data_IF_950924006304
#
_entry.id   IF_950924006304
#
_cell.length_a   1.000
_cell.length_b   1.000
_cell.length_c   1.000
_cell.angle_alpha   90.00
_cell.angle_beta   90.00
_cell.angle_gamma   90.00
#
_symmetry.space_group_name_H-M   'P 1'
#
loop_
_entity.id
_entity.type
_entity.pdbx_description
1 polymer ?
#
# COMPACT_ATOMS: atom_id res chain seq x y z
N UNK A 1 31.56 -27.18 97.22
CA UNK A 1 31.52 -27.63 96.09
C UNK A 1 30.74 -28.66 95.64
N UNK A 2 29.34 -28.59 94.65
CA UNK A 2 28.85 -29.67 94.10
C UNK A 2 29.15 -29.15 92.69
N UNK A 3 29.78 -30.11 92.06
CA UNK A 3 29.83 -29.46 90.59
C UNK A 3 28.49 -30.22 89.70
N UNK A 4 28.13 -29.33 89.12
CA UNK A 4 26.50 -29.39 88.33
C UNK A 4 27.26 -29.82 87.32
N UNK A 5 27.59 -31.16 86.71
CA UNK A 5 27.53 -31.93 85.16
C UNK A 5 26.70 -31.50 84.21
N UNK A 6 27.55 -30.06 83.09
CA UNK A 6 26.63 -29.77 82.31
C UNK A 6 26.07 -30.85 81.28
N UNK A 7 26.43 -31.56 81.41
CA UNK A 7 26.04 -32.52 80.50
C UNK A 7 24.01 -33.59 80.92
N UNK A 8 24.26 -32.98 82.52
CA UNK A 8 23.01 -33.11 82.67
C UNK A 8 21.42 -32.14 82.37
N UNK A 9 22.45 -30.92 82.02
CA UNK A 9 20.71 -29.85 81.50
C UNK A 9 20.27 -30.27 79.96
N UNK A 10 19.55 -31.01 79.97
CA UNK A 10 18.17 -31.05 79.19
C UNK A 10 17.82 -30.08 79.29
N UNK A 11 18.26 -28.67 78.09
CA UNK A 11 17.64 -27.99 77.49
C UNK A 11 16.20 -28.26 76.97
N UNK A 12 15.35 -28.31 77.58
CA UNK A 12 13.60 -28.50 77.37
C UNK A 12 13.32 -27.03 76.14
N UNK A 13 13.15 -27.78 74.96
CA UNK A 13 13.20 -27.30 73.56
C UNK A 13 11.37 -27.13 73.63
N UNK A 14 11.29 -25.82 73.67
CA UNK A 14 10.65 -24.89 73.68
C UNK A 14 10.11 -25.14 72.26
N UNK A 15 8.66 -25.89 72.13
CA UNK A 15 7.84 -26.17 70.71
C UNK A 15 7.31 -24.86 70.73
N UNK A 16 7.33 -24.05 70.14
CA UNK A 16 6.76 -22.64 69.58
C UNK A 16 5.99 -23.26 69.06
N UNK A 17 4.33 -23.12 68.97
CA UNK A 17 3.34 -23.42 68.30
C UNK A 17 3.73 -22.83 66.63
N UNK A 18 3.41 -23.34 65.77
CA UNK A 18 3.59 -22.74 64.49
C UNK A 18 2.49 -21.63 64.59
N UNK A 19 2.80 -20.41 63.48
CA UNK A 19 1.32 -19.58 63.42
C UNK A 19 0.70 -19.84 62.01
N UNK A 20 -0.28 -19.99 61.84
CA UNK A 20 -1.46 -20.21 60.63
C UNK A 20 -0.83 -18.99 59.46
N UNK A 21 -0.54 -19.75 58.22
CA UNK A 21 -0.45 -18.31 57.52
C UNK A 21 -1.92 -18.73 56.84
N UNK A 22 -2.72 -17.63 55.54
CA UNK A 22 -3.36 -17.34 55.42
C UNK A 22 -3.46 -17.43 53.62
N UNK A 23 -3.42 -18.43 52.70
CA UNK A 23 -3.43 -18.01 51.21
C UNK A 23 -4.36 -18.02 50.62
N UNK A 24 -4.43 -17.13 50.27
CA UNK A 24 -5.56 -17.12 49.00
C UNK A 24 -5.20 -17.85 47.56
N UNK A 25 -6.68 -18.64 47.29
CA UNK A 25 -6.67 -19.51 45.85
C UNK A 25 -6.51 -18.50 44.92
N UNK A 26 -5.35 -18.95 44.14
CA UNK A 26 -5.14 -17.99 42.99
C UNK A 26 -5.88 -17.87 41.89
N UNK A 27 -6.00 -17.68 40.51
CA UNK A 27 -6.62 -17.83 39.41
C UNK A 27 -6.35 -19.65 38.64
N UNK A 28 -7.25 -19.79 38.39
CA UNK A 28 -6.70 -21.25 37.80
C UNK A 28 -5.74 -21.35 36.18
N UNK A 29 -4.71 -21.76 36.88
CA UNK A 29 -3.55 -22.17 35.41
C UNK A 29 -3.98 -23.05 34.52
N UNK A 30 -3.95 -22.61 33.27
CA UNK A 30 -4.81 -23.59 32.21
C UNK A 30 -3.55 -24.48 31.89
N UNK A 31 -3.41 -26.01 31.93
CA UNK A 31 -2.40 -26.87 31.30
C UNK A 31 -2.41 -27.53 30.47
N UNK A 32 -1.97 -28.32 29.75
CA UNK A 32 -2.34 -29.34 28.76
C UNK A 32 -2.31 -30.47 29.33
N UNK A 33 -1.81 -30.99 30.63
CA UNK A 33 -1.85 -31.98 31.22
C UNK A 33 -1.98 -31.94 32.63
N UNK A 34 -2.81 -32.48 33.45
CA UNK A 34 -2.95 -32.11 34.63
C UNK A 34 -2.19 -32.77 35.16
N UNK A 35 -2.00 -34.03 35.25
CA UNK A 35 -1.13 -34.70 35.53
C UNK A 35 0.70 -34.92 35.43
N UNK A 36 0.71 -34.38 34.17
CA UNK A 36 2.21 -34.46 34.24
C UNK A 36 2.31 -32.38 33.50
N UNK A 37 2.87 -31.66 34.75
CA UNK A 37 2.98 -30.53 34.36
C UNK A 37 4.55 -29.80 33.66
N UNK A 38 4.42 -29.71 32.66
CA UNK A 38 5.76 -28.47 32.40
C UNK A 38 6.80 -27.69 33.15
N UNK A 39 7.62 -27.49 32.99
CA UNK A 39 8.51 -26.67 33.67
C UNK A 39 7.75 -25.02 33.82
N UNK A 40 7.42 -25.07 32.62
CA UNK A 40 6.43 -23.56 32.38
C UNK A 40 5.52 -23.29 33.07
N UNK A 41 4.79 -24.28 32.82
CA UNK A 41 3.84 -24.79 33.78
C UNK A 41 3.32 -24.53 35.14
N UNK A 42 4.31 -25.36 35.81
CA UNK A 42 4.99 -24.93 37.14
C UNK A 42 5.34 -22.94 37.41
N UNK A 43 5.87 -22.64 36.85
CA UNK A 43 6.52 -21.16 36.42
C UNK A 43 5.16 -20.52 36.47
N UNK A 44 4.21 -20.85 36.40
CA UNK A 44 2.97 -19.85 35.35
C UNK A 44 2.02 -20.12 37.12
N UNK A 45 1.91 -21.70 37.49
CA UNK A 45 1.06 -21.66 38.82
C UNK A 45 2.04 -20.54 40.09
N UNK A 46 3.07 -20.74 40.11
CA UNK A 46 3.93 -20.27 40.99
C UNK A 46 3.61 -18.67 40.73
N UNK A 47 3.46 -18.13 39.70
CA UNK A 47 3.26 -16.96 39.04
C UNK A 47 2.15 -16.43 39.88
N UNK A 48 0.81 -16.70 39.50
CA UNK A 48 -0.24 -16.85 39.88
C UNK A 48 -0.63 -16.92 41.29
N UNK A 49 -0.08 -17.92 42.18
CA UNK A 49 -0.15 -17.65 43.66
C UNK A 49 1.06 -16.04 44.36
N UNK A 50 1.55 -16.13 43.43
CA UNK A 50 2.52 -14.67 44.12
C UNK A 50 1.02 -13.44 43.59
N UNK A 51 1.25 -13.28 42.52
CA UNK A 51 0.10 -12.38 41.84
C UNK A 51 -1.30 -12.37 43.00
N UNK A 52 -1.78 -13.39 42.97
CA UNK A 52 -2.87 -13.06 44.31
C UNK A 52 -2.73 -12.82 45.46
N UNK A 53 -1.28 -13.53 46.06
CA UNK A 53 -1.00 -12.79 47.65
C UNK A 53 0.15 -12.02 47.77
N UNK A 54 0.25 -11.17 46.88
CA UNK A 54 0.93 -9.85 47.00
C UNK A 54 1.43 -9.36 48.09
N UNK A 55 0.36 -9.45 49.37
CA UNK A 55 1.26 -8.77 50.38
C UNK A 55 1.82 -9.76 51.66
N UNK A 56 2.23 -10.98 51.15
CA UNK A 56 2.76 -11.99 51.55
C UNK A 56 4.11 -11.77 50.99
N UNK A 57 4.57 -11.37 50.37
CA UNK A 57 5.81 -11.60 49.46
C UNK A 57 6.52 -13.00 49.95
N UNK A 58 5.59 -13.49 48.75
CA UNK A 58 6.43 -14.98 48.54
C UNK A 58 7.31 -15.47 48.10
N UNK A 59 7.95 -15.98 48.30
CA UNK A 59 9.58 -16.12 47.15
C UNK A 59 9.17 -17.21 46.27
N UNK A 60 10.14 -17.77 45.06
CA UNK A 60 9.39 -18.92 44.43
C UNK A 60 10.37 -20.64 45.18
N UNK A 61 11.51 -20.18 46.31
CA UNK A 61 11.47 -21.41 47.28
C UNK A 61 10.51 -21.74 47.76
N UNK A 62 9.50 -20.96 48.08
CA UNK A 62 8.60 -21.32 49.45
C UNK A 62 7.59 -21.68 48.92
N UNK A 63 7.36 -21.91 47.53
CA UNK A 63 5.93 -22.43 46.65
C UNK A 63 6.55 -23.81 46.07
N UNK A 64 5.90 -24.74 46.33
CA UNK A 64 6.32 -25.99 45.48
C UNK A 64 5.23 -26.76 44.63
N UNK A 65 5.12 -26.89 43.42
CA UNK A 65 4.23 -27.12 42.92
C UNK A 65 5.08 -28.97 42.51
N UNK A 66 3.81 -29.63 42.99
CA UNK A 66 3.79 -31.25 42.38
C UNK A 66 3.49 -31.23 40.41
N UNK A 67 4.34 -31.83 39.82
CA UNK A 67 4.01 -31.74 38.57
C UNK A 67 2.99 -32.92 37.93
N UNK A 68 2.89 -33.74 38.83
CA UNK A 68 2.25 -35.09 38.87
C UNK A 68 0.54 -34.95 38.97
N UNK A 69 0.92 -34.40 39.93
CA UNK A 69 -0.83 -33.77 40.95
C UNK A 69 -1.40 -32.20 40.39
N UNK A 70 -0.86 -31.50 40.50
CA UNK A 70 -0.66 -30.08 40.69
C UNK A 70 -1.16 -29.46 41.91
N UNK A 71 -0.54 -30.10 42.91
CA UNK A 71 -0.93 -29.37 44.28
C UNK A 71 0.15 -28.14 44.69
N UNK A 72 -0.27 -28.03 45.01
CA UNK A 72 0.83 -26.60 45.70
C UNK A 72 1.41 -26.82 47.24
N UNK A 73 2.45 -27.10 47.72
CA UNK A 73 2.74 -26.74 48.82
C UNK A 73 3.58 -25.95 49.48
N UNK A 74 3.24 -24.66 49.93
CA UNK A 74 3.73 -23.36 50.52
C UNK A 74 4.34 -23.52 52.07
N UNK A 75 5.77 -23.03 52.01
CA UNK A 75 6.44 -23.56 53.19
C UNK A 75 7.57 -22.72 53.72
N UNK A 76 6.82 -21.55 54.79
CA UNK A 76 7.53 -20.31 55.32
C UNK A 76 8.19 -20.63 56.72
N UNK A 77 9.05 -20.80 57.32
CA UNK A 77 10.03 -20.92 58.72
C UNK A 77 8.80 -20.23 59.11
N UNK A 78 8.61 -21.13 60.79
CA UNK A 78 7.95 -20.14 61.82
C UNK A 78 5.77 -20.72 61.41
N UNK A 79 6.26 -21.15 60.03
CA UNK A 79 3.94 -21.44 59.93
C UNK A 79 4.38 -22.43 59.71
N UNK A 80 2.98 -22.93 59.69
CA UNK A 80 2.36 -24.25 59.26
C UNK A 80 2.41 -24.31 57.67
N UNK A 81 2.89 -25.41 57.31
CA UNK A 81 2.60 -25.46 55.45
C UNK A 81 1.16 -25.50 55.53
N UNK A 82 1.09 -24.79 54.07
CA UNK A 82 0.10 -24.29 53.81
C UNK A 82 -0.52 -25.26 52.45
N UNK A 83 -1.42 -25.90 52.05
CA UNK A 83 -1.43 -26.84 50.97
C UNK A 83 -2.88 -26.63 50.30
N UNK A 84 -2.60 -26.15 48.95
CA UNK A 84 -3.42 -25.82 48.29
C UNK A 84 -3.68 -26.90 47.07
N UNK A 85 -5.09 -27.68 46.92
CA UNK A 85 -5.67 -28.96 46.49
C UNK A 85 -5.41 -28.49 44.86
N UNK A 86 -5.45 -29.41 43.60
CA UNK A 86 -5.05 -28.87 42.17
C UNK A 86 -5.77 -28.35 41.73
N UNK A 87 -7.15 -28.68 42.04
CA UNK A 87 -8.34 -28.38 41.63
C UNK A 87 -8.84 -26.38 41.70
N UNK A 88 -8.08 -25.78 42.65
CA UNK A 88 -7.61 -24.93 42.64
C UNK A 88 -6.93 -24.22 42.57
N UNK A 89 -6.01 -24.59 41.66
CA UNK A 89 -4.77 -23.86 41.31
C UNK A 89 -4.60 -24.10 39.47
N UNK A 90 -4.74 -25.32 38.92
CA UNK A 90 -4.99 -25.56 38.04
C UNK A 90 -6.14 -26.01 37.25
N UNK A 91 -6.28 -26.11 35.65
CA UNK A 91 -7.59 -26.70 35.12
C UNK A 91 -6.84 -27.47 33.80
N UNK A 92 -7.47 -28.19 33.03
CA UNK A 92 -7.38 -28.83 32.05
C UNK A 92 -7.56 -27.39 30.67
N UNK A 93 -6.62 -27.42 30.01
CA UNK A 93 -6.51 -25.96 28.68
C UNK A 93 -8.14 -27.09 27.95
N UNK A 94 -9.06 -26.54 27.65
CA UNK A 94 -10.12 -27.03 26.70
C UNK A 94 -9.41 -26.57 25.44
N UNK A 95 -8.97 -27.62 24.89
CA UNK A 95 -8.60 -27.45 22.98
C UNK A 95 -10.11 -28.10 22.64
N UNK A 96 -11.21 -27.20 22.62
CA UNK A 96 -12.00 -27.74 21.75
C UNK A 96 -11.10 -27.74 20.01
N UNK A 97 -11.23 -29.33 19.55
CA UNK A 97 -10.59 -29.11 17.97
C UNK A 97 -11.14 -28.13 17.44
N UNK A 98 -10.26 -27.61 17.02
CA UNK A 98 -10.34 -26.71 15.69
C UNK A 98 -10.02 -27.47 14.24
N UNK A 99 -11.45 -28.17 14.41
CA UNK A 99 -11.57 -28.47 12.34
C UNK A 99 -10.96 -27.60 11.83
N UNK A 100 -9.54 -27.93 11.26
CA UNK A 100 -8.80 -27.17 10.22
C UNK A 100 -9.69 -26.49 8.84
N UNK A 101 -10.41 -24.92 9.12
CA UNK A 101 -11.34 -24.38 8.98
C UNK A 101 -11.29 -24.59 7.82
N UNK A 102 -12.51 -25.19 7.07
CA UNK A 102 -12.53 -25.84 5.74
C UNK A 102 -12.13 -24.40 4.81
N UNK A 103 -11.00 -24.97 3.97
CA UNK A 103 -10.07 -24.09 2.85
C UNK A 103 -11.34 -23.41 2.58
N UNK A 104 -11.40 -22.30 3.37
CA UNK A 104 -12.22 -21.14 2.46
C UNK A 104 -12.26 -21.30 0.97
N UNK A 105 -13.84 -21.63 0.41
CA UNK A 105 -14.23 -21.43 -0.55
C UNK A 105 -13.13 -20.38 -1.04
N UNK A 106 -12.50 -20.96 -2.58
CA UNK A 106 -11.85 -19.74 -3.24
C UNK A 106 -12.87 -18.88 -3.53
N UNK A 107 -11.68 -17.23 -2.90
CA UNK A 107 -12.20 -16.10 -2.65
C UNK A 107 -13.05 -15.74 -4.02
N UNK A 108 -14.39 -15.94 -4.12
CA UNK A 108 -15.63 -15.60 -5.30
C UNK A 108 -14.88 -14.60 -5.72
N UNK A 109 -14.25 -14.93 -7.23
CA UNK A 109 -13.71 -14.05 -8.15
C UNK A 109 -14.52 -12.55 -8.28
N UNK A 110 -13.71 -11.50 -8.01
CA UNK A 110 -14.55 -9.96 -8.23
C UNK A 110 -15.16 -9.59 -9.23
N UNK A 111 -16.27 -9.03 -9.13
CA UNK A 111 -17.16 -8.90 -10.18
C UNK A 111 -16.67 -8.09 -11.82
N UNK A 112 -15.16 -7.81 -11.65
CA UNK A 112 -14.15 -6.82 -12.33
C UNK A 112 -13.06 -7.86 -12.90
N UNK A 113 -12.81 -8.64 -11.96
CA UNK A 113 -12.01 -10.00 -11.88
C UNK A 113 -12.72 -11.05 -13.34
N UNK A 114 -14.04 -11.10 -13.09
CA UNK A 114 -14.96 -11.78 -14.06
C UNK A 114 -15.02 -10.63 -15.16
N UNK A 115 -15.58 -9.23 -15.19
CA UNK A 115 -15.05 -8.65 -16.30
C UNK A 115 -14.06 -8.89 -16.92
N UNK A 116 -12.76 -8.65 -16.54
CA UNK A 116 -11.65 -8.49 -17.28
C UNK A 116 -11.28 -9.68 -18.14
N UNK A 117 -11.59 -11.15 -17.34
CA UNK A 117 -11.95 -12.66 -17.86
C UNK A 117 -12.72 -12.72 -19.28
N UNK A 118 -13.71 -12.40 -18.87
CA UNK A 118 -14.77 -12.64 -19.90
C UNK A 118 -15.51 -11.52 -21.27
N UNK A 119 -15.06 -10.59 -21.14
CA UNK A 119 -15.30 -9.34 -21.75
C UNK A 119 -13.71 -8.49 -21.36
N UNK A 120 -12.84 -8.52 -21.58
CA UNK A 120 -11.62 -7.37 -21.67
C UNK A 120 -12.25 -6.39 -22.28
N UNK A 121 -12.79 -6.35 -23.12
CA UNK A 121 -13.24 -4.88 -24.18
C UNK A 121 -13.98 -4.05 -23.02
N UNK A 122 -14.82 -4.58 -22.44
CA UNK A 122 -15.43 -3.90 -22.03
C UNK A 122 -15.14 -3.28 -20.08
N UNK A 123 -14.20 -3.75 -19.55
CA UNK A 123 -13.29 -4.33 -18.65
C UNK A 123 -12.53 -2.69 -19.08
N UNK A 124 -11.51 -2.35 -20.01
CA UNK A 124 -10.85 -1.87 -20.72
C UNK A 124 -11.47 -0.30 -20.33
N UNK A 125 -13.05 -0.33 -21.23
CA UNK A 125 -13.83 0.76 -21.74
C UNK A 125 -14.25 1.32 -20.26
N UNK A 126 -14.89 0.55 -19.19
CA UNK A 126 -15.13 1.03 -17.95
C UNK A 126 -13.86 1.55 -17.27
N UNK A 127 -12.83 1.52 -17.58
CA UNK A 127 -11.62 1.67 -16.44
C UNK A 127 -11.06 2.94 -16.72
N UNK A 128 -11.93 3.77 -17.80
CA UNK A 128 -11.77 4.91 -17.92
C UNK A 128 -12.30 6.21 -17.61
N UNK A 129 -11.32 7.47 -16.71
CA UNK A 129 -11.35 8.23 -16.16
C UNK A 129 -10.77 9.32 -17.52
N UNK A 130 -12.41 10.50 -18.02
CA UNK A 130 -11.30 11.17 -18.87
C UNK A 130 -13.05 12.03 -19.10
N UNK A 131 -12.72 13.61 -19.00
CA UNK A 131 -13.76 14.64 -19.44
C UNK A 131 -13.49 15.20 -20.87
N UNK A 132 -14.17 16.15 -21.06
CA UNK A 132 -13.65 17.05 -22.32
C UNK A 132 -12.57 17.91 -22.84
N UNK A 133 -12.16 18.07 -20.91
CA UNK A 133 -10.62 18.89 -20.87
C UNK A 133 -10.12 18.08 -19.28
N UNK A 134 -8.92 18.69 -19.38
CA UNK A 134 -7.81 18.23 -17.90
C UNK A 134 -8.46 18.45 -16.85
N UNK A 135 -9.26 19.96 -16.86
CA UNK A 135 -9.95 19.88 -15.37
C UNK A 135 -11.82 19.03 -15.04
N UNK A 136 -11.80 18.66 -16.10
CA UNK A 136 -13.09 17.89 -16.65
C UNK A 136 -12.33 16.24 -15.65
N UNK A 137 -11.61 15.96 -16.34
CA UNK A 137 -10.59 14.64 -16.15
C UNK A 137 -10.21 14.68 -15.02
N UNK A 138 -10.05 15.42 -14.41
CA UNK A 138 -9.73 16.48 -12.72
C UNK A 138 -10.51 16.19 -12.28
N UNK A 139 -11.42 16.63 -12.19
CA UNK A 139 -12.77 16.59 -11.41
C UNK A 139 -13.56 14.88 -11.44
N UNK A 140 -13.46 14.18 -12.34
CA UNK A 140 -13.99 12.65 -12.46
C UNK A 140 -12.96 11.85 -11.61
N UNK A 141 -11.35 12.19 -11.71
CA UNK A 141 -10.49 11.60 -10.98
C UNK A 141 -10.65 11.46 -9.32
N UNK A 142 -10.47 13.08 -9.10
CA UNK A 142 -10.86 13.40 -8.18
C UNK A 142 -12.39 13.01 -7.10
N UNK A 143 -13.61 12.74 -7.87
CA UNK A 143 -14.83 11.99 -7.15
C UNK A 143 -15.19 10.64 -7.35
N UNK A 144 -13.69 9.82 -7.83
CA UNK A 144 -13.28 8.52 -7.66
C UNK A 144 -12.64 8.33 -6.47
N UNK A 145 -11.82 8.89 -6.54
CA UNK A 145 -10.51 8.75 -5.57
C UNK A 145 -10.98 9.36 -3.91
N UNK A 146 -11.62 10.19 -3.70
CA UNK A 146 -12.26 10.94 -2.46
C UNK A 146 -13.14 11.25 -2.30
N UNK A 147 -13.80 10.68 -1.50
CA UNK A 147 -15.48 10.74 -0.82
C UNK A 147 -14.87 12.28 0.13
N UNK A 148 -14.37 12.26 0.54
CA UNK A 148 -13.75 13.79 1.19
C UNK A 148 -12.32 13.63 1.05
N UNK A 149 -11.81 14.93 1.37
CA UNK A 149 -10.72 15.39 1.84
C UNK A 149 -10.62 16.89 2.64
N UNK A 150 -9.93 16.91 3.67
CA UNK A 150 -9.51 18.31 4.27
C UNK A 150 -8.63 18.72 3.50
N UNK A 151 -7.63 18.43 3.09
CA UNK A 151 -6.53 18.73 2.81
C UNK A 151 -6.40 19.17 0.35
N UNK A 152 -5.84 19.65 -0.01
CA UNK A 152 -5.87 19.76 -1.63
C UNK A 152 -4.13 20.43 -1.96
N UNK A 153 -3.99 19.97 -2.73
CA UNK A 153 -2.75 20.38 -3.64
C UNK A 153 -3.20 21.09 -5.04
N UNK A 154 -2.68 22.56 -5.22
CA UNK A 154 -3.37 22.81 -6.17
C UNK A 154 -2.00 23.04 -7.33
N UNK A 155 -2.13 22.99 -8.19
CA UNK A 155 -1.10 22.91 -9.53
C UNK A 155 -1.53 23.71 -10.60
N UNK A 156 -0.63 24.65 -11.55
CA UNK A 156 -1.58 25.09 -12.98
C UNK A 156 -1.55 24.08 -14.16
N UNK A 157 -2.34 24.19 -15.36
CA UNK A 157 -2.80 23.23 -16.01
C UNK A 157 -1.91 23.62 -17.54
N UNK A 158 -0.98 25.13 -17.13
CA UNK A 158 -0.28 25.38 -18.26
C UNK A 158 1.40 24.59 -18.34
N UNK A 159 1.83 24.94 -17.07
CA UNK A 159 3.13 24.66 -17.34
C UNK A 159 3.68 22.96 -16.07
N UNK A 160 4.07 22.88 -16.42
CA UNK A 160 4.58 21.29 -15.81
C UNK A 160 5.39 21.80 -14.33
N UNK A 161 6.26 22.32 -14.73
CA UNK A 161 8.00 22.55 -13.75
C UNK A 161 7.44 23.01 -12.52
N UNK A 162 6.66 23.06 -12.16
CA UNK A 162 6.57 23.57 -10.82
C UNK A 162 5.59 22.05 -10.20
N UNK A 163 4.76 21.62 -10.77
CA UNK A 163 3.89 20.30 -10.72
C UNK A 163 4.39 18.82 -9.95
N UNK A 164 5.97 18.57 -11.00
CA UNK A 164 6.33 17.91 -11.04
C UNK A 164 6.73 16.97 -9.70
N UNK A 165 6.99 17.42 -8.63
CA UNK A 165 7.29 16.60 -7.37
C UNK A 165 5.97 16.63 -6.20
N UNK A 166 4.74 17.71 -7.19
CA UNK A 166 3.50 17.72 -6.08
C UNK A 166 3.17 16.36 -5.49
N UNK A 167 3.43 15.15 -6.29
CA UNK A 167 2.48 13.71 -5.68
C UNK A 167 3.51 13.35 -3.90
N UNK A 168 4.10 13.54 -4.13
CA UNK A 168 4.71 13.41 -2.89
C UNK A 168 4.20 13.79 -2.07
N UNK A 169 3.87 15.14 -1.98
CA UNK A 169 3.30 15.94 -1.09
C UNK A 169 1.49 15.62 -0.74
N UNK A 170 0.96 15.52 -2.07
CA UNK A 170 -0.35 14.82 -1.98
C UNK A 170 -0.75 13.79 -1.18
N UNK A 171 0.44 13.02 -1.33
CA UNK A 171 -0.01 11.47 -0.88
C UNK A 171 0.40 11.64 0.70
N UNK A 172 1.92 12.17 1.22
CA UNK A 172 1.58 12.32 2.81
C UNK A 172 0.40 13.05 2.97
N UNK A 173 -0.49 13.94 2.29
CA UNK A 173 -1.37 14.72 2.97
C UNK A 173 -3.02 14.16 2.86
N UNK A 174 -3.01 12.61 1.86
CA UNK A 174 -3.96 12.11 1.45
C UNK A 174 -5.24 13.00 0.92
N UNK A 175 -3.78 13.93 -0.08
CA UNK A 175 -5.25 14.70 -0.92
C UNK A 175 -4.78 14.27 -2.11
N UNK A 176 -6.25 14.99 -3.44
CA UNK A 176 -6.10 14.88 -4.57
C UNK A 176 -5.07 16.55 -5.10
N UNK A 177 -4.35 15.86 -6.25
CA UNK A 177 -3.94 17.25 -6.70
C UNK A 177 -5.00 17.36 -7.82
N UNK A 178 -5.49 18.74 -7.62
CA UNK A 178 -6.63 19.74 -8.40
C UNK A 178 -5.59 21.02 -9.13
N UNK A 179 -6.33 21.07 -10.76
CA UNK A 179 -5.31 22.41 -11.65
C UNK A 179 -6.70 23.37 -11.42
N UNK A 180 -5.63 24.82 -11.40
CA UNK A 180 -6.10 26.18 -11.79
C UNK A 180 -6.07 26.99 -13.09
N UNK A 181 -6.51 27.75 -13.36
CA UNK A 181 -5.59 28.50 -14.74
C UNK A 181 -4.86 29.41 -13.94
N UNK A 182 -4.12 30.71 -14.21
CA UNK A 182 -3.29 31.59 -13.92
C UNK A 182 -3.65 32.33 -13.16
N UNK A 183 -5.33 32.75 -13.01
CA UNK A 183 -5.71 34.05 -13.04
C UNK A 183 -6.66 33.90 -12.46
N UNK A 184 -7.27 32.49 -11.77
CA UNK A 184 -8.59 32.15 -11.62
C UNK A 184 -8.49 31.02 -11.28
N UNK A 185 -9.92 30.65 -10.14
CA UNK A 185 -10.37 28.60 -9.83
C UNK A 185 -11.14 28.26 -10.83
N UNK A 186 -11.06 27.64 -11.61
CA UNK A 186 -12.62 27.05 -12.60
C UNK A 186 -12.82 26.64 -12.18
N UNK A 187 -14.45 26.31 -12.45
CA UNK A 187 -15.73 25.87 -11.78
C UNK A 187 -15.33 24.20 -11.27
N UNK A 188 -14.96 23.88 -12.22
CA UNK A 188 -14.25 22.22 -12.00
C UNK A 188 -13.94 22.15 -10.68
N UNK A 189 -12.86 22.95 -10.11
CA UNK A 189 -11.86 23.29 -8.99
C UNK A 189 -13.05 23.82 -7.73
N UNK A 190 -13.57 24.71 -8.44
CA UNK A 190 -14.19 25.37 -6.90
C UNK A 190 -15.65 24.24 -6.67
N UNK A 191 -16.20 23.08 -7.61
CA UNK A 191 -16.94 22.41 -7.65
C UNK A 191 -16.48 20.98 -6.53
N UNK A 192 -15.72 20.51 -6.60
CA UNK A 192 -14.25 19.57 -6.07
C UNK A 192 -13.84 19.83 -4.56
N UNK A 193 -13.56 21.66 -4.29
CA UNK A 193 -12.80 21.88 -3.16
C UNK A 193 -14.09 22.03 -1.95
N UNK A 194 -15.30 22.48 -2.86
CA UNK A 194 -17.17 22.45 -2.02
C UNK A 194 -17.08 21.24 -1.57
N UNK A 195 -17.46 20.20 -2.53
CA UNK A 195 -17.63 18.34 -2.36
C UNK A 195 -17.26 17.72 -1.29
N UNK A 196 -15.31 18.17 -1.41
CA UNK A 196 -14.66 17.71 -0.37
C UNK A 196 -14.63 17.79 0.85
N UNK A 197 -15.36 19.05 1.14
CA UNK A 197 -15.29 19.79 2.23
C UNK A 197 -13.84 20.14 2.36
N UNK A 198 -12.72 20.42 1.68
CA UNK A 198 -11.46 21.30 1.76
C UNK A 198 -11.25 22.23 2.66
N UNK A 199 -10.90 22.40 4.08
CA UNK A 199 -10.18 23.32 4.59
C UNK A 199 -8.67 23.99 4.22
N UNK A 200 -7.37 22.97 3.84
CA UNK A 200 -6.68 24.01 3.47
C UNK A 200 -6.16 23.32 1.79
N UNK A 201 -5.47 24.53 1.18
CA UNK A 201 -4.92 24.10 -0.66
C UNK A 201 -3.41 24.88 -0.30
N UNK A 202 -2.79 23.64 -0.57
CA UNK A 202 -1.04 23.75 -1.08
C UNK A 202 -1.36 23.96 -2.59
N UNK A 203 -0.90 25.20 -2.81
CA UNK A 203 -0.52 25.60 -4.13
C UNK A 203 1.42 25.58 -4.45
N UNK A 204 1.63 24.56 -5.49
CA UNK A 204 2.93 23.89 -5.57
C UNK A 204 2.72 24.88 -7.09
N UNK A 205 3.87 26.11 -7.06
CA UNK A 205 4.10 26.99 -7.89
C UNK A 205 4.39 28.47 -7.14
N UNK A 206 5.17 29.23 -8.48
CA UNK A 206 5.21 30.72 -8.15
C UNK A 206 3.69 31.30 -8.51
N UNK A 207 3.72 32.80 -7.72
CA UNK A 207 2.92 33.90 -8.29
C UNK A 207 2.84 33.82 -9.88
N UNK A 208 3.65 33.79 -10.75
CA UNK A 208 3.92 33.90 -12.14
C UNK A 208 3.23 32.66 -13.17
N UNK A 209 2.69 31.34 -12.07
CA UNK A 209 1.95 30.30 -12.79
C UNK A 209 0.83 30.19 -12.20
N UNK A 210 0.09 30.63 -10.74
CA UNK A 210 -0.69 30.79 -10.52
C UNK A 210 -0.78 31.48 -9.35
N UNK A 211 -1.64 33.00 -9.99
CA UNK A 211 -1.48 33.93 -9.09
C UNK A 211 -1.78 34.46 -7.75
N UNK A 212 -2.14 35.69 -7.57
CA UNK A 212 -2.30 35.89 -6.06
C UNK A 212 -4.14 36.34 -6.10
N UNK A 213 -4.45 36.07 -7.01
CA UNK A 213 -5.82 36.13 -7.49
C UNK A 213 -6.78 34.99 -7.06
N UNK A 214 -5.55 33.99 -7.64
CA UNK A 214 -6.31 32.78 -6.84
C UNK A 214 -6.00 32.79 -5.40
N UNK A 215 -4.88 32.51 -4.62
CA UNK A 215 -5.19 32.57 -3.79
C UNK A 215 -6.08 33.30 -3.04
N UNK A 216 -6.72 34.75 -3.02
CA UNK A 216 -7.64 35.69 -2.51
C UNK A 216 -9.29 34.67 -2.76
N UNK A 217 -9.46 34.02 -4.02
CA UNK A 217 -10.40 33.41 -4.16
C UNK A 217 -10.48 31.94 -3.59
N UNK A 218 -9.69 31.73 -2.89
CA UNK A 218 -9.11 30.14 -1.88
C UNK A 218 -9.65 31.10 -0.58
N UNK A 219 -9.27 32.24 -0.42
CA UNK A 219 -9.12 32.59 0.96
C UNK A 219 -10.84 33.49 1.31
N UNK A 220 -11.61 33.74 0.22
CA UNK A 220 -13.06 34.12 -0.05
C UNK A 220 -13.80 32.71 -0.33
N UNK A 221 -13.60 31.93 -0.49
CA UNK A 221 -13.97 30.12 0.03
C UNK A 221 -13.80 29.80 1.74
N UNK A 222 -12.82 30.61 1.91
CA UNK A 222 -12.64 30.23 3.78
C UNK A 222 -11.24 29.27 3.90
N UNK A 223 -10.56 29.20 2.72
CA UNK A 223 -9.67 28.08 3.32
C UNK A 223 -8.32 28.88 4.00
N UNK A 224 -7.69 27.96 4.13
CA UNK A 224 -6.23 28.02 4.32
C UNK A 224 -5.42 27.75 3.36
N UNK A 225 -4.37 28.41 2.81
CA UNK A 225 -3.59 28.63 2.00
C UNK A 225 -2.45 28.62 2.49
N UNK A 226 -1.33 28.01 1.99
CA UNK A 226 0.25 27.42 2.17
C UNK A 226 0.85 27.41 0.36
N UNK A 227 1.62 28.34 0.25
CA UNK A 227 2.07 28.13 -1.07
C UNK A 227 4.04 27.75 -1.11
N UNK A 228 4.13 26.43 -1.81
CA UNK A 228 5.93 26.13 -1.91
C UNK A 228 5.97 26.62 -3.03
N UNK A 229 6.89 27.45 -3.29
CA UNK A 229 7.40 28.34 -5.12
C UNK A 229 8.80 28.72 -4.32
N UNK A 230 9.97 27.89 -5.84
CA UNK A 230 11.18 28.36 -6.32
C UNK A 230 10.98 29.91 -6.63
N UNK A 231 12.83 30.19 -6.96
CA UNK A 231 12.82 30.87 -7.84
C UNK A 231 12.99 29.93 -9.68
N UNK A 232 13.17 28.52 -9.72
CA UNK A 232 13.17 27.65 -10.50
C UNK A 232 12.10 26.51 -9.91
N UNK A 233 12.60 25.44 -10.93
CA UNK A 233 11.32 24.55 -10.87
C UNK A 233 12.25 23.46 -9.84
N UNK A 234 13.14 23.50 -9.76
CA UNK A 234 14.09 22.46 -8.71
C UNK A 234 13.70 23.14 -7.52
N UNK A 235 14.05 24.22 -6.83
CA UNK A 235 13.80 25.30 -5.76
C UNK A 235 12.46 24.95 -5.39
N UNK A 236 11.49 24.75 -5.92
CA UNK A 236 10.01 24.65 -5.57
C UNK A 236 9.69 23.54 -5.27
N UNK A 237 10.50 22.25 -6.09
CA UNK A 237 10.39 21.10 -6.12
C UNK A 237 11.18 20.30 -4.77
N UNK A 238 12.56 21.15 -4.36
CA UNK A 238 13.29 20.68 -2.77
C UNK A 238 12.13 21.49 -1.79
N UNK A 239 11.62 22.78 -1.92
CA UNK A 239 10.64 22.92 -1.25
C UNK A 239 9.46 22.42 -0.78
N UNK A 240 8.84 21.99 -1.83
CA UNK A 240 8.05 20.27 -1.26
C UNK A 240 8.00 20.01 -1.12
N UNK A 241 9.61 18.75 -1.21
CA UNK A 241 10.54 17.45 -0.65
C UNK A 241 10.43 17.85 0.99
N UNK A 242 11.32 19.03 1.73
CA UNK A 242 11.03 19.55 2.71
C UNK A 242 10.15 20.07 3.43
N UNK A 243 8.99 19.78 3.12
CA UNK A 243 7.92 19.99 3.25
C UNK A 243 6.50 18.70 3.27
N UNK A 244 7.32 17.57 2.78
CA UNK A 244 6.37 16.33 2.66
C UNK A 244 6.93 15.41 4.33
N UNK A 245 6.02 15.08 4.57
CA UNK A 245 6.03 13.81 5.57
C UNK A 245 6.05 12.60 4.72
N UNK A 246 7.90 12.11 5.16
CA UNK A 246 8.19 10.85 3.93
C UNK A 246 8.09 9.71 5.34
N UNK A 247 8.08 8.90 4.14
CA UNK A 247 7.89 7.46 5.06
C UNK A 247 8.88 6.68 4.47
N UNK A 248 9.16 7.23 3.57
CA UNK A 248 10.22 6.10 2.48
C UNK A 248 11.32 6.22 2.60
N UNK A 249 12.59 5.34 2.61
CA UNK A 249 14.03 5.60 2.68
C UNK A 249 14.51 5.86 1.26
N UNK A 250 13.71 5.98 0.19
CA UNK A 250 13.94 6.29 -1.27
C UNK A 250 13.63 8.00 -1.34
N UNK A 251 14.39 8.93 -2.14
CA UNK A 251 13.93 9.93 -3.00
C UNK A 251 13.92 9.32 -4.44
N UNK A 252 13.42 10.15 -5.33
CA UNK A 252 13.77 10.44 -6.94
C UNK A 252 14.33 11.39 -7.12
N UNK A 253 15.07 11.90 -7.89
CA UNK A 253 15.80 12.61 -9.02
C UNK A 253 15.44 12.11 -10.18
N UNK A 254 14.15 13.64 -10.84
CA UNK A 254 14.01 13.10 -12.27
C UNK A 254 14.42 14.78 -13.45
N UNK A 255 14.70 15.32 -14.41
CA UNK A 255 14.98 16.20 -15.17
C UNK A 255 13.78 17.26 -14.87
N UNK A 256 14.15 18.33 -14.78
CA UNK A 256 13.01 19.41 -15.43
C UNK A 256 13.14 20.10 -16.80
N UNK A 257 13.93 19.16 -17.53
CA UNK A 257 13.67 19.66 -19.30
C UNK A 257 12.37 19.13 -19.55
N UNK A 258 11.83 18.12 -19.14
CA UNK A 258 10.22 16.98 -19.35
C UNK A 258 9.65 16.85 -18.26
N UNK A 259 9.06 15.91 -18.71
CA UNK A 259 7.91 15.72 -17.01
C UNK A 259 7.48 14.17 -16.96
N UNK A 260 7.89 13.33 -18.83
CA UNK A 260 7.97 11.90 -18.38
C UNK A 260 8.31 11.37 -17.31
N UNK A 261 9.42 11.74 -17.51
CA UNK A 261 10.38 10.89 -15.90
C UNK A 261 9.52 11.40 -14.72
N UNK A 262 9.02 12.25 -14.23
CA UNK A 262 8.64 12.71 -13.34
C UNK A 262 7.40 12.19 -12.97
N UNK A 263 6.73 11.95 -14.01
CA UNK A 263 5.27 11.50 -14.54
C UNK A 263 5.15 9.63 -14.28
N UNK A 264 6.40 9.25 -14.25
CA UNK A 264 6.28 8.10 -14.38
C UNK A 264 6.80 7.49 -12.89
N UNK A 265 7.06 8.20 -11.68
CA UNK A 265 7.43 7.82 -10.66
C UNK A 265 6.40 8.29 -9.55
N UNK A 266 5.42 9.01 -10.52
CA UNK A 266 4.11 10.12 -9.52
C UNK A 266 3.31 9.20 -9.15
N UNK A 267 2.61 8.29 -9.15
CA UNK A 267 1.71 7.19 -8.20
C UNK A 267 2.67 6.47 -7.28
N UNK A 268 4.17 6.14 -7.30
CA UNK A 268 5.01 5.92 -6.50
C UNK A 268 5.04 6.73 -5.73
N UNK A 269 5.49 7.61 -5.85
CA UNK A 269 5.50 9.57 -4.99
C UNK A 269 4.36 9.35 -4.39
N UNK A 270 3.38 9.40 -4.50
CA UNK A 270 1.91 9.32 -3.81
C UNK A 270 2.06 8.15 -3.04
N UNK A 271 2.10 7.26 -3.58
CA UNK A 271 1.79 5.90 -2.03
C UNK A 271 3.12 5.53 -1.23
N UNK A 272 4.28 6.02 -1.21
CA UNK A 272 5.07 5.94 -0.41
C UNK A 272 5.37 6.85 0.11
N UNK A 273 5.01 8.06 -0.37
CA UNK A 273 5.47 10.13 0.30
C UNK A 273 7.07 10.13 -0.11
N UNK A 274 7.32 9.05 -1.59
CA UNK A 274 8.83 9.58 -1.85
C UNK A 274 8.71 10.59 -2.53
N UNK A 275 9.56 11.57 -1.73
CA UNK A 275 9.85 13.26 -2.51
C UNK A 275 10.74 13.09 -4.04
N UNK A 276 10.30 13.93 -4.54
CA UNK A 276 10.73 13.99 -5.92
C UNK A 276 12.18 15.30 -5.89
N UNK A 277 12.93 15.10 -6.25
CA UNK A 277 13.79 16.29 -6.60
C UNK A 277 14.17 16.49 -8.10
N UNK A 278 14.40 17.69 -8.59
CA UNK A 278 14.52 17.71 -9.76
C UNK A 278 16.30 18.33 -10.17
N UNK A 279 16.33 17.89 -11.28
CA UNK A 279 17.72 18.46 -11.66
C UNK A 279 17.65 19.54 -12.99
N UNK A 280 18.39 20.47 -12.71
CA UNK A 280 18.15 21.18 -14.05
C UNK A 280 18.05 21.20 -15.61
N UNK A 281 17.54 22.32 -16.14
CA UNK A 281 16.88 21.94 -17.51
C UNK A 281 18.34 21.67 -18.23
N UNK A 282 19.74 21.84 -17.60
CA UNK A 282 21.10 21.73 -18.30
C UNK A 282 21.03 20.00 -17.94
N UNK A 283 20.28 19.24 -16.96
CA UNK A 283 21.21 18.39 -16.55
C UNK A 283 21.94 18.26 -15.18
N UNK A 284 22.08 19.36 -14.20
CA UNK A 284 22.91 19.00 -13.33
C UNK A 284 21.88 19.48 -12.42
N UNK A 285 22.93 19.37 -10.95
CA UNK A 285 21.89 19.67 -9.59
C UNK A 285 22.10 20.62 -8.95
N UNK A 286 21.64 21.38 -8.41
CA UNK A 286 22.32 22.49 -7.46
C UNK A 286 22.38 21.71 -5.96
N UNK A 287 23.62 22.24 -5.91
CA UNK A 287 24.03 22.07 -3.88
C UNK A 287 22.83 21.89 -3.13
N UNK A 288 22.13 23.16 -3.21
CA UNK A 288 21.12 23.47 -2.26
C UNK A 288 20.12 22.08 -2.14
N UNK A 289 20.01 21.33 -3.36
CA UNK A 289 19.06 20.33 -3.58
C UNK A 289 19.91 19.02 -3.13
N UNK A 290 21.49 18.98 -3.19
CA UNK A 290 21.84 18.22 -2.80
C UNK A 290 21.98 18.41 -1.00
N UNK A 291 22.01 19.08 -0.92
CA UNK A 291 22.00 19.20 1.01
C UNK A 291 20.99 18.92 1.54
N UNK A 292 19.37 19.57 0.52
CA UNK A 292 18.16 18.89 1.74
C UNK A 292 17.87 17.29 1.50
N UNK A 293 18.77 17.04 -0.01
CA UNK A 293 18.64 15.46 0.33
C UNK A 293 19.21 14.51 1.45
N UNK A 294 20.60 15.38 1.42
CA UNK A 294 21.73 14.96 2.83
C UNK A 294 21.03 15.55 4.15
N UNK A 295 20.11 16.26 4.22
CA UNK A 295 19.47 16.96 5.14
C UNK A 295 18.25 15.87 5.64
N UNK A 296 17.54 15.55 5.05
CA UNK A 296 16.59 14.17 5.27
C UNK A 296 17.35 13.02 5.20
N UNK A 297 18.14 12.52 5.06
CA UNK A 297 18.83 11.40 5.50
C UNK A 297 18.24 9.70 4.67
N UNK A 298 17.75 10.68 3.68
CA UNK A 298 17.61 9.24 2.24
C UNK A 298 19.01 7.93 2.12
N UNK A 299 18.03 6.84 2.40
CA UNK A 299 19.05 6.15 1.81
C UNK A 299 19.09 5.25 0.60
N UNK A 300 18.27 5.52 -0.33
CA UNK A 300 18.45 4.74 -1.22
C UNK A 300 17.88 6.22 -2.31
N UNK A 301 18.93 6.45 -3.36
CA UNK A 301 18.54 7.48 -4.52
C UNK A 301 18.10 6.87 -5.51
N UNK A 302 16.83 7.26 -6.35
CA UNK A 302 17.07 6.72 -7.85
C UNK A 302 16.79 7.97 -8.52
N UNK A 303 18.08 7.75 -9.64
CA UNK A 303 17.32 8.79 -10.76
C UNK A 303 16.86 8.17 -12.22
N UNK A 304 15.46 8.80 -12.04
CA UNK A 304 14.77 8.43 -13.25
C UNK A 304 14.76 9.65 -14.52
N UNK A 305 15.64 8.70 -15.31
CA UNK A 305 16.20 9.97 -16.66
C UNK A 305 17.44 9.39 -16.92
N UNK A 306 17.74 9.28 -17.93
CA UNK A 306 18.72 8.91 -19.31
C UNK A 306 19.62 10.20 -18.89
N UNK A 307 21.00 9.63 -19.38
CA UNK A 307 22.39 10.66 -19.25
C UNK A 307 21.87 12.20 -19.86
N UNK A 308 21.06 12.05 -21.02
CA UNK A 308 21.25 12.98 -21.84
C UNK A 308 20.11 14.29 -20.69
N UNK A 309 19.58 14.09 -19.84
CA UNK A 309 18.69 14.90 -19.25
C UNK A 309 18.99 14.78 -17.68
N UNK A 310 19.73 13.77 -16.86
CA UNK A 310 20.43 14.26 -15.86
C UNK A 310 21.81 13.20 -15.89
N UNK A 311 22.75 14.63 -15.94
CA UNK A 311 24.67 14.60 -16.05
C UNK A 311 24.98 12.85 -15.81
N UNK A 312 26.04 12.31 -15.91
CA UNK A 312 26.70 11.44 -14.92
C UNK A 312 27.68 11.95 -14.36
N UNK A 313 27.94 13.22 -13.88
CA UNK A 313 28.31 14.16 -12.84
C UNK A 313 26.87 14.29 -11.68
N UNK A 314 25.77 14.44 -12.06
CA UNK A 314 25.00 14.12 -10.76
C UNK A 314 25.08 13.07 -10.28
N UNK A 315 25.41 11.96 -11.14
CA UNK A 315 25.59 10.67 -10.40
C UNK A 315 26.12 10.32 -9.40
N UNK A 316 27.14 10.87 -10.10
CA UNK A 316 28.81 10.93 -9.21
C UNK A 316 28.75 11.85 -7.69
N UNK A 317 27.90 12.81 -7.87
CA UNK A 317 27.68 13.84 -6.73
C UNK A 317 27.05 13.15 -5.52
N UNK A 318 25.64 12.29 -6.43
CA UNK A 318 24.75 11.58 -5.32
C UNK A 318 25.76 10.78 -4.69
N UNK A 319 26.17 9.46 -5.51
CA UNK A 319 26.97 8.30 -4.89
C UNK A 319 27.98 9.09 -3.93
N UNK A 320 28.66 10.56 -4.01
CA UNK A 320 29.98 10.67 -2.64
C UNK A 320 28.98 11.00 -1.50
N UNK A 321 27.35 10.98 -1.26
CA UNK A 321 26.84 11.24 0.03
C UNK A 321 26.92 9.95 0.44
N UNK A 322 27.83 8.92 -0.04
CA UNK A 322 27.23 7.64 0.83
C UNK A 322 26.25 6.92 0.70
N UNK A 323 25.32 6.76 -0.04
CA UNK A 323 24.09 6.25 -0.43
C UNK A 323 23.85 5.23 -1.79
N UNK A 324 22.98 4.78 -1.83
CA UNK A 324 22.70 3.73 -2.33
C UNK A 324 21.77 4.37 -3.31
N UNK A 325 22.53 4.27 -4.97
CA UNK A 325 22.07 5.17 -6.40
C UNK A 325 21.96 4.04 -7.15
N UNK A 326 20.67 4.34 -8.20
CA UNK A 326 20.73 3.77 -8.94
C UNK A 326 20.13 4.61 -10.08
N UNK A 327 19.95 3.89 -11.52
CA UNK A 327 19.46 4.76 -12.82
C UNK A 327 18.17 4.02 -13.19
N UNK A 328 17.39 4.38 -13.28
CA UNK A 328 15.79 3.68 -14.35
C UNK A 328 15.82 5.29 -14.97
N UNK A 329 15.51 3.93 -16.60
CA UNK A 329 15.67 5.13 -17.84
C UNK A 329 15.23 4.03 -18.69
N UNK A 330 14.96 4.87 -19.87
CA UNK A 330 14.37 4.55 -21.41
C UNK A 330 14.76 5.38 -22.50
N UNK A 331 14.61 5.07 -23.32
CA UNK A 331 15.15 6.07 -24.79
C UNK A 331 13.98 7.13 -25.13
N UNK A 332 12.80 6.59 -24.56
CA UNK A 332 11.78 7.50 -24.75
C UNK A 332 10.89 7.64 -22.92
N UNK A 333 10.34 8.89 -23.32
CA UNK A 333 9.59 8.53 -21.68
C UNK A 333 8.80 7.81 -21.05
N UNK A 334 8.25 6.64 -22.62
CA UNK A 334 7.34 5.91 -22.59
C UNK A 334 8.29 4.54 -22.02
N UNK A 335 8.90 4.29 -23.04
CA UNK A 335 10.20 3.31 -22.06
C UNK A 335 10.84 3.78 -20.70
N UNK A 336 11.24 5.19 -20.22
CA UNK A 336 11.43 5.09 -18.94
C UNK A 336 10.02 4.90 -18.07
N UNK A 337 8.86 4.99 -18.11
CA UNK A 337 7.57 4.87 -17.15
C UNK A 337 7.71 2.78 -17.47
N UNK A 338 7.74 2.65 -18.42
CA UNK A 338 8.05 1.22 -18.67
C UNK A 338 9.37 0.51 -17.62
N UNK A 339 9.96 1.23 -17.46
CA UNK A 339 11.36 0.68 -16.44
C UNK A 339 10.98 1.48 -15.25
N UNK A 340 10.66 1.82 -15.08
CA UNK A 340 10.07 2.37 -13.79
C UNK A 340 8.85 1.30 -13.25
N UNK A 341 7.95 0.91 -13.93
CA UNK A 341 6.89 -0.11 -13.51
C UNK A 341 7.78 -0.83 -13.22
N UNK A 342 8.41 -1.56 -13.81
CA UNK A 342 9.30 -2.73 -14.11
C UNK A 342 10.20 -2.58 -12.56
N UNK A 343 10.77 -1.37 -12.43
CA UNK A 343 11.91 -1.58 -11.07
C UNK A 343 10.81 -1.55 -9.42
N UNK A 344 9.33 -0.91 -10.10
CA UNK A 344 8.45 -0.83 -8.73
C UNK A 344 7.93 -1.91 -8.20
N UNK A 345 7.38 -3.12 -9.76
CA UNK A 345 7.01 -4.16 -9.30
C UNK A 345 7.71 -5.10 -9.13
N UNK A 346 9.07 -5.51 -9.58
CA UNK A 346 10.25 -6.71 -9.60
C UNK A 346 10.47 -7.94 -8.69
N UNK A 347 10.07 -6.99 -6.98
CA UNK A 347 9.49 -8.24 -6.19
C UNK A 347 8.03 -8.88 -5.79
N UNK A 348 7.45 -7.74 -6.62
CA UNK A 348 5.76 -8.25 -5.99
C UNK A 348 4.97 -9.14 -6.09
N UNK A 349 4.71 -9.85 -5.76
CA UNK A 349 3.35 -11.03 -6.24
C UNK A 349 1.70 -10.51 -5.50
N UNK A 350 1.95 -9.32 -5.30
CA UNK A 350 0.29 -8.66 -4.81
C UNK A 350 -0.67 -8.35 -6.09
N UNK A 351 -1.57 -8.18 -6.03
CA UNK A 351 -2.58 -7.69 -7.22
C UNK A 351 -2.02 -6.11 -7.81
N UNK A 352 -2.02 -6.35 -9.07
CA UNK A 352 -1.24 -4.86 -9.46
C UNK A 352 -2.27 -3.79 -9.38
N UNK A 353 -2.56 -2.63 -9.38
CA UNK A 353 -3.01 -1.40 -10.39
C UNK A 353 -2.23 -0.69 -11.19
N UNK A 354 -2.88 -0.69 -12.35
CA UNK A 354 -2.20 0.23 -13.50
C UNK A 354 -2.88 1.43 -13.87
N UNK A 355 -1.96 2.45 -13.80
CA UNK A 355 -2.66 4.03 -14.05
C UNK A 355 -1.70 4.10 -15.81
N UNK A 356 -2.58 4.05 -16.58
CA UNK A 356 -2.33 4.86 -17.86
C UNK A 356 -2.91 6.17 -18.56
N UNK A 357 -1.53 6.96 -18.50
CA UNK A 357 -2.01 8.19 -18.85
C UNK A 357 -1.18 8.36 -20.56
N UNK A 358 -1.12 9.61 -21.11
CA UNK A 358 -0.51 10.13 -22.04
C UNK A 358 0.94 10.10 -21.85
N UNK A 359 1.90 10.43 -23.00
CA UNK A 359 3.29 10.86 -22.83
C UNK A 359 3.06 12.36 -23.21
N UNK A 360 2.11 12.60 -24.31
CA UNK A 360 1.66 14.36 -24.17
C UNK A 360 1.27 14.62 -23.53
N UNK A 361 1.18 15.13 -22.44
CA UNK A 361 0.75 16.22 -21.87
C UNK A 361 0.62 15.56 -20.01
N UNK A 362 0.88 15.98 -19.27
CA UNK A 362 1.35 16.05 -17.85
C UNK A 362 -0.10 15.60 -16.95
N UNK A 363 -1.08 16.79 -16.95
CA UNK A 363 -1.77 16.96 -16.12
C UNK A 363 -2.85 15.75 -15.47
N UNK A 364 -3.10 14.58 -16.80
CA UNK A 364 -3.52 13.80 -16.76
C UNK A 364 -2.73 12.58 -15.41
N UNK A 365 -1.85 12.37 -16.05
CA UNK A 365 -1.19 11.59 -15.00
C UNK A 365 -1.00 12.13 -13.12
N UNK A 366 -0.52 13.46 -13.72
CA UNK A 366 -0.42 14.29 -12.19
C UNK A 366 -1.36 14.32 -11.45
N UNK A 367 -2.87 14.31 -12.04
CA UNK A 367 -3.82 13.98 -11.11
C UNK A 367 -4.27 12.62 -10.99
N UNK A 368 -4.05 12.10 -11.90
CA UNK A 368 -4.06 10.22 -11.79
C UNK A 368 -3.43 9.30 -10.78
N UNK A 369 -2.72 10.44 -10.68
CA UNK A 369 -1.41 9.83 -9.62
C UNK A 369 -2.27 9.52 -8.29
N UNK A 370 -2.76 10.52 -8.01
CA UNK A 370 -3.55 10.19 -6.75
C UNK A 370 -4.35 9.02 -6.27
N UNK A 371 -5.54 8.58 -7.36
CA UNK A 371 -6.13 7.45 -7.31
C UNK A 371 -5.58 6.83 -7.66
N UNK A 372 -4.14 6.02 -8.71
CA UNK A 372 -3.26 5.23 -8.84
C UNK A 372 -2.51 4.72 -7.70
N UNK A 373 -1.69 5.81 -6.68
CA UNK A 373 -1.12 5.42 -5.58
C UNK A 373 -1.79 5.20 -4.66
N UNK A 374 -2.88 5.73 -4.38
CA UNK A 374 -4.13 5.00 -3.08
C UNK A 374 -3.96 3.97 -3.25
N UNK A 375 -4.12 3.19 -3.93
CA UNK A 375 -4.18 1.71 -4.85
C UNK A 375 -2.83 1.37 -4.53
N UNK A 376 -1.83 1.76 -4.47
CA UNK A 376 -0.62 1.28 -4.55
C UNK A 376 0.37 0.57 -5.88
N UNK A 377 -0.80 1.55 -6.76
CA UNK A 377 -0.29 0.98 -7.96
C UNK A 377 0.72 1.57 -8.97
N UNK A 378 1.07 1.65 -10.10
CA UNK A 378 1.99 2.33 -11.16
C UNK A 378 1.54 2.93 -11.84
N UNK A 379 2.34 3.96 -12.16
CA UNK A 379 1.70 4.88 -13.33
C UNK A 379 2.91 4.76 -14.89
N UNK A 380 2.09 4.46 -15.56
CA UNK A 380 2.52 3.66 -17.19
C UNK A 380 2.24 5.29 -18.12
N UNK A 381 3.36 5.68 -19.08
CA UNK A 381 2.70 6.53 -19.94
C UNK A 381 2.54 5.63 -21.25
N UNK A 382 1.70 5.87 -21.86
CA UNK A 382 1.34 4.90 -23.38
C UNK A 382 -0.23 5.33 -24.29
N UNK A 383 0.19 5.75 -25.23
CA UNK A 383 -0.68 6.37 -26.46
C UNK A 383 -0.08 5.76 -27.65
N UNK A 384 -1.23 5.93 -28.86
CA UNK A 384 -1.11 5.90 -29.98
C UNK A 384 0.40 6.18 -30.74
N UNK A 385 1.29 7.40 -29.99
CA UNK A 385 2.19 8.39 -31.00
C UNK A 385 3.47 7.42 -30.32
N UNK A 386 3.44 6.31 -29.38
CA UNK A 386 4.52 4.74 -29.17
C UNK A 386 5.36 4.82 -30.17
N UNK A 387 6.60 4.87 -29.91
CA UNK A 387 7.62 4.13 -31.23
C UNK A 387 6.73 2.41 -31.30
N UNK A 388 7.04 2.07 -32.33
CA UNK A 388 7.00 0.29 -32.48
C UNK A 388 7.54 -0.26 -31.24
N UNK A 389 8.93 0.25 -31.20
CA UNK A 389 9.35 -0.51 -29.61
C UNK A 389 9.00 -0.46 -28.60
N UNK A 390 8.78 0.97 -27.95
CA UNK A 390 7.66 1.50 -26.86
C UNK A 390 6.46 0.57 -27.03
N UNK A 391 5.69 0.66 -27.90
CA UNK A 391 4.50 -0.21 -28.64
C UNK A 391 4.66 -1.60 -27.69
N UNK A 392 5.68 -2.38 -28.27
CA UNK A 392 5.96 -3.87 -27.87
C UNK A 392 6.59 -4.26 -26.38
N UNK A 393 6.94 -3.09 -26.00
CA UNK A 393 7.39 -3.19 -24.47
C UNK A 393 6.44 -2.95 -23.75
N UNK A 394 6.08 -1.89 -24.43
CA UNK A 394 4.70 -2.04 -23.39
C UNK A 394 3.06 -3.19 -23.55
N UNK A 395 2.99 -3.62 -24.83
CA UNK A 395 2.32 -5.19 -24.90
C UNK A 395 3.09 -6.07 -23.63
N UNK A 396 4.45 -6.13 -23.77
CA UNK A 396 5.52 -7.65 -23.19
C UNK A 396 5.02 -7.26 -21.22
N UNK A 397 4.74 -6.06 -21.10
CA UNK A 397 4.55 -5.23 -19.80
C UNK A 397 3.24 -5.98 -19.20
N UNK A 398 2.10 -5.40 -20.08
CA UNK A 398 0.72 -5.74 -19.75
C UNK A 398 0.37 -7.33 -19.78
N UNK A 399 1.09 -8.13 -20.90
CA UNK A 399 1.03 -9.56 -21.14
C UNK A 399 1.93 -10.35 -19.88
N UNK A 400 2.73 -9.82 -19.37
CA UNK A 400 3.17 -10.20 -18.58
C UNK A 400 2.65 -10.74 -17.03
N UNK A 401 1.90 -9.19 -16.93
CA UNK A 401 1.37 -8.82 -15.39
C UNK A 401 -0.56 -8.90 -15.85
N UNK A 402 -0.68 -10.11 -16.59
CA UNK A 402 -2.32 -9.84 -17.00
C UNK A 402 -3.07 -10.32 -16.19
N UNK A 403 -2.17 -11.37 -15.18
CA UNK A 403 -3.23 -12.27 -14.18
C UNK A 403 -3.26 -11.30 -12.97
N UNK A 404 -1.64 -10.36 -12.94
CA UNK A 404 -1.50 -9.71 -11.89
C UNK A 404 -2.25 -8.76 -12.02
N UNK A 405 -2.64 -7.85 -12.65
CA UNK A 405 -3.37 -6.68 -12.64
C UNK A 405 -4.57 -6.74 -12.64
N UNK A 406 -5.34 -6.14 -11.01
CA UNK A 406 -6.88 -6.69 -10.89
C UNK A 406 -7.31 -5.14 -11.32
N UNK A 407 -6.76 -4.27 -11.43
CA UNK A 407 -7.09 -2.68 -11.71
C UNK A 407 -6.66 -1.83 -12.64
N UNK A 408 -7.26 -1.19 -13.13
CA UNK A 408 -6.68 -0.93 -14.53
C UNK A 408 -7.48 0.91 -14.94
N UNK A 409 -6.77 1.89 -14.63
CA UNK A 409 -6.67 3.09 -14.69
C UNK A 409 -6.29 4.39 -15.82
N UNK A 410 -7.63 4.36 -16.70
CA UNK A 410 -6.90 5.09 -17.82
C UNK A 410 -7.08 6.41 -17.59
N UNK A 411 -6.32 7.60 -17.50
CA UNK A 411 -6.49 8.61 -17.20
C UNK A 411 -6.71 9.74 -19.03
N UNK A 412 -7.67 10.47 -19.03
CA UNK A 412 -7.70 10.82 -20.75
C UNK A 412 -8.33 10.76 -21.31
N UNK A 413 -9.46 11.45 -22.13
CA UNK A 413 -9.92 11.21 -23.44
C UNK A 413 -9.18 9.95 -24.42
N UNK A 414 -10.46 9.42 -25.66
CA UNK A 414 -9.76 9.00 -26.87
C UNK A 414 -8.61 9.53 -27.63
N UNK A 415 -8.96 10.82 -27.55
CA UNK A 415 -7.95 12.10 -28.35
C UNK A 415 -6.36 11.88 -27.77
N UNK A 416 -6.25 11.50 -26.33
CA UNK A 416 -4.84 11.08 -25.82
C UNK A 416 -4.63 9.70 -25.44
N UNK A 417 -5.60 9.21 -24.56
CA UNK A 417 -5.12 7.88 -24.78
C UNK A 417 -5.91 7.00 -25.64
N UNK A 418 -5.07 7.10 -26.82
CA UNK A 418 -5.56 6.44 -28.27
C UNK A 418 -6.63 5.13 -28.24
N UNK A 419 -6.94 4.81 -29.25
CA UNK A 419 -7.47 3.17 -29.73
C UNK A 419 -6.91 1.76 -29.92
N UNK A 420 -5.19 2.52 -30.00
CA UNK A 420 -4.11 1.36 -30.26
C UNK A 420 -3.69 0.82 -29.01
N UNK A 421 -3.44 1.76 -27.78
CA UNK A 421 -3.26 1.27 -26.66
C UNK A 421 -4.15 0.42 -25.86
N UNK A 422 -5.67 0.94 -25.89
CA UNK A 422 -6.79 0.32 -25.40
C UNK A 422 -7.42 -1.40 -26.35
N UNK A 423 -6.73 -0.88 -27.62
CA UNK A 423 -6.65 -2.58 -28.38
C UNK A 423 -5.96 -3.42 -27.91
N UNK A 424 -4.53 -2.66 -27.58
CA UNK A 424 -3.30 -3.57 -26.87
C UNK A 424 -3.81 -4.17 -25.84
N UNK A 425 -4.19 -3.56 -25.00
CA UNK A 425 -4.69 -4.14 -23.55
C UNK A 425 -5.80 -4.90 -23.82
N UNK A 426 -6.73 -4.70 -24.62
CA UNK A 426 -7.75 -5.88 -24.54
C UNK A 426 -7.12 -7.06 -25.10
N UNK A 427 -6.38 -6.89 -26.12
CA UNK A 427 -5.60 -8.47 -26.71
C UNK A 427 -4.62 -8.71 -25.75
N UNK A 428 -3.91 -8.23 -24.53
CA UNK A 428 -2.70 -8.94 -23.63
C UNK A 428 -3.78 -9.62 -22.93
N UNK A 429 -5.06 -8.98 -22.15
CA UNK A 429 -5.34 -9.54 -21.31
C UNK A 429 -6.62 -10.86 -22.11
N UNK A 430 -6.76 -10.83 -23.32
CA UNK A 430 -7.09 -11.64 -24.01
C UNK A 430 -6.60 -13.17 -24.03
N UNK A 431 -5.29 -12.95 -24.21
CA UNK A 431 -4.67 -13.85 -24.64
C UNK A 431 -4.23 -14.82 -23.46
N UNK A 432 -3.98 -13.82 -21.72
CA UNK A 432 -3.81 -14.35 -20.71
C UNK A 432 -4.78 -15.42 -20.32
N UNK A 433 -6.19 -15.19 -20.81
CA UNK A 433 -7.62 -16.24 -20.16
C UNK A 433 -7.68 -16.63 -21.52
N UNK A 434 -7.01 -17.30 -22.45
CA UNK A 434 -7.71 -18.00 -23.42
C UNK A 434 -7.41 -19.71 -23.37
N UNK A 435 -6.51 -19.78 -22.58
CA UNK A 435 -7.11 -21.32 -22.30
C UNK A 435 -7.83 -21.48 -20.65
N UNK A 436 -7.90 -20.34 -19.82
CA UNK A 436 -9.01 -20.61 -18.71
C UNK A 436 -10.40 -20.42 -19.29
N UNK A 437 -10.71 -19.70 -20.50
CA UNK A 437 -12.33 -20.03 -21.35
C UNK A 437 -12.34 -21.42 -21.77
N UNK A 438 -11.31 -21.93 -22.06
CA UNK A 438 -11.24 -23.31 -22.99
C UNK A 438 -11.66 -24.46 -22.08
N UNK A 439 -11.39 -24.58 -20.60
CA UNK A 439 -11.68 -25.34 -19.66
C UNK A 439 -13.22 -25.17 -18.66
N UNK A 440 -14.14 -23.88 -19.02
CA UNK A 440 -14.96 -23.80 -18.61
C UNK A 440 -16.13 -24.09 -19.48
N UNK A 441 -15.52 -24.71 -20.73
CA UNK A 441 -16.88 -25.90 -21.29
C UNK A 441 -18.00 -26.43 -20.82
N UNK A 442 -19.32 -26.48 -21.13
CA UNK A 442 -19.41 -27.61 -20.53
C UNK A 442 -19.33 -29.19 -20.70
N UNK A 443 -18.89 -30.40 -20.34
CA UNK A 443 -19.10 -31.47 -20.74
C UNK A 443 -20.18 -31.86 -21.39
N UNK A 444 -19.94 -32.25 -22.50
CA UNK A 444 -21.16 -32.28 -23.89
C UNK A 444 -22.23 -33.33 -22.94
N UNK A 445 -23.41 -32.32 -22.89
CA UNK A 445 -24.70 -32.82 -22.80
C UNK A 445 -24.73 -33.30 -23.90
N UNK A 446 -24.87 -35.15 -24.49
CA UNK A 446 -25.01 -36.03 -25.41
C UNK A 446 -26.55 -36.07 -25.54
N UNK A 447 -26.74 -35.84 -26.68
CA UNK A 447 -28.05 -35.08 -27.66
C UNK A 447 -28.71 -36.56 -27.35
N UNK A 448 -29.73 -37.21 -27.37
CA UNK A 448 -30.29 -38.10 -27.19
C UNK A 448 -30.68 -38.82 -28.88
N UNK A 449 -30.41 -40.08 -29.55
CA UNK A 449 -30.50 -40.00 -30.55
C UNK A 449 -31.90 -40.54 -30.85
N UNK A 450 -32.91 -40.02 -31.64
CA UNK A 450 -34.10 -40.34 -32.11
C UNK A 450 -34.14 -41.28 -32.99
N UNK A 451 -35.09 -42.39 -32.99
CA UNK A 451 -35.03 -43.55 -33.80
C UNK A 451 -35.43 -43.08 -35.13
N UNK A 452 -34.75 -43.54 -36.25
CA UNK A 452 -35.44 -43.75 -37.59
C UNK A 452 -36.73 -44.37 -38.03
N UNK A 453 -37.33 -43.61 -38.17
CA UNK A 453 -38.60 -44.11 -38.50
C UNK A 453 -38.55 -43.76 -40.20
N UNK A 454 -38.92 -44.94 -40.91
CA UNK A 454 -38.72 -45.09 -42.41
C UNK A 454 -40.13 -44.71 -43.25
N UNK A 455 -39.47 -44.32 -44.79
CA UNK A 455 -40.54 -44.27 -46.07
C UNK A 455 -40.81 -43.07 -46.31
N UNK A 456 -40.97 -42.51 -47.04
CA UNK A 456 -40.75 -42.93 -48.81
C UNK A 456 -41.93 -42.34 -49.75
N UNK A 457 -40.81 -42.03 -51.21
CA UNK A 457 -41.72 -41.44 -51.88
C UNK A 457 -41.63 -40.12 -52.17
N UNK A 458 -40.88 -39.40 -53.31
CA UNK A 458 -41.45 -39.02 -54.70
C UNK A 458 -42.19 -37.57 -54.72
N UNK A 459 -40.89 -36.36 -55.06
CA UNK A 459 -41.37 -35.91 -56.83
C UNK A 459 -42.34 -34.50 -56.79
N UNK A 460 -42.39 -33.64 -57.26
CA UNK A 460 -40.77 -33.07 -58.24
C UNK A 460 -41.42 -31.25 -58.09
N UNK A 461 -40.42 -30.78 -58.78
CA UNK A 461 -39.98 -29.04 -58.41
C UNK A 461 -41.25 -27.82 -59.22
N UNK A 462 -41.38 -27.05 -58.38
CA UNK A 462 -41.83 -25.76 -59.42
C UNK A 462 -41.29 -24.51 -59.04
N UNK A 463 -41.30 -23.75 -60.35
CA UNK A 463 -40.55 -22.79 -60.83
C UNK A 463 -41.40 -21.04 -60.14
N UNK A 464 -40.48 -20.12 -59.53
CA UNK A 464 -40.94 -19.04 -59.59
C UNK A 464 -42.25 -18.77 -60.12
N UNK A 465 -42.40 -17.11 -59.67
CA UNK A 465 -42.28 -15.87 -59.64
C UNK A 465 -42.94 -15.10 -58.62
N UNK A 466 -42.48 -13.84 -59.19
CA UNK A 466 -42.30 -12.69 -58.28
C UNK A 466 -41.46 -12.22 -57.37
#
# INVERSE_FOLDING_TARGET
KVDLDASKLTKKKVVSELKTLTVADPELTEVANLTNLSDTDVAAVKKAIKDKNTTLNLTDEEIAVEKTTGKVTITRAGFKPVVLEANKVVTKKVVTPIEPPAPEPPAKESPREILKRTNPAMFVEQSRYAGKTALDTMAKIVEQAFPSAENVVLATQYGYWDALSANALAGSLNAPIMLSDFDSLPEQTVAQLKRLQAKTVYICGGTHVISKQVEQQLHQLGMRVVRYAGSEASDTATKIALNTETVSDTCFITTSWGYGDSMSVSSYSYAKHAPIFLTNMNGDIDYSTLDAIRAKGFKHIVLVGGTSVISAEVEDLVRSLGVSVERVWGETQYDTSLAFAKWATQDSKEPLTIGISTGYGFTDALCGAALTGKAGGVMVLADDSMTKQAFSAFKDFVGTHAKQIEDLQIFGGTSVVGMGVTQALTSEFKEAYQNDNASAAPEGTSTPTQPQGTAGQTQPPLRRDN
#
